data_IF_585984088733
#
_entry.id   IF_585984088733
#
_cell.length_a   1.000
_cell.length_b   1.000
_cell.length_c   1.000
_cell.angle_alpha   90.00
_cell.angle_beta   90.00
_cell.angle_gamma   90.00
#
_symmetry.space_group_name_H-M   'P 1'
#
loop_
_entity.id
_entity.type
_entity.pdbx_description
1 polymer ?
#
# COMPACT_ATOMS: atom_id res chain seq x y z
N UNK A 1 7.95 7.40 15.72
CA UNK A 1 7.59 8.03 15.26
C UNK A 1 6.30 9.17 15.59
N UNK A 2 6.28 10.11 14.71
CA UNK A 2 4.99 11.07 15.50
C UNK A 2 3.62 11.34 14.45
N UNK A 3 2.97 11.98 14.88
CA UNK A 3 1.33 12.03 14.60
C UNK A 3 1.58 12.57 13.13
N UNK A 4 2.59 13.50 12.89
CA UNK A 4 2.75 13.96 11.26
C UNK A 4 3.44 13.64 10.37
N UNK A 5 4.27 12.64 11.19
CA UNK A 5 5.52 11.20 10.41
C UNK A 5 4.32 10.58 9.74
N UNK A 6 3.33 10.17 10.53
CA UNK A 6 2.33 9.13 10.54
C UNK A 6 1.37 9.20 8.76
N UNK A 7 1.16 10.87 8.79
CA UNK A 7 0.28 11.21 8.17
C UNK A 7 1.25 11.26 6.41
N UNK A 8 2.74 12.15 6.88
CA UNK A 8 3.35 12.08 5.69
C UNK A 8 3.63 10.65 4.80
N UNK A 9 3.69 9.54 5.98
CA UNK A 9 3.75 8.23 5.52
C UNK A 9 2.43 7.74 4.84
N UNK A 10 1.65 8.23 5.20
CA UNK A 10 0.17 7.77 4.52
C UNK A 10 0.50 8.48 3.06
N UNK A 11 0.52 9.52 3.08
CA UNK A 11 0.10 10.29 2.00
C UNK A 11 1.56 9.48 1.01
N UNK A 12 2.65 9.24 1.64
CA UNK A 12 3.43 8.80 0.49
C UNK A 12 2.96 6.89 0.15
N UNK A 13 2.60 6.24 0.85
CA UNK A 13 1.94 5.03 0.97
C UNK A 13 0.88 5.28 -0.52
N UNK A 14 -0.51 5.99 -0.18
CA UNK A 14 -1.19 6.67 -1.63
C UNK A 14 -0.91 7.14 -2.81
N UNK A 15 0.66 7.80 -2.78
CA UNK A 15 1.29 8.17 -4.13
C UNK A 15 1.65 6.91 -4.82
N UNK A 16 2.01 6.12 -3.87
CA UNK A 16 2.99 4.65 -4.24
C UNK A 16 1.81 4.20 -5.02
N UNK A 17 1.15 3.54 -4.55
CA UNK A 17 0.16 2.88 -4.41
C UNK A 17 -0.48 3.46 -5.78
N UNK A 18 -0.35 4.88 -6.06
CA UNK A 18 -1.55 5.53 -7.57
C UNK A 18 -0.23 4.91 -8.69
N UNK A 19 0.74 5.46 -8.40
CA UNK A 19 2.11 4.75 -9.32
C UNK A 19 2.08 3.66 -10.04
N UNK A 20 1.75 2.84 -8.86
CA UNK A 20 1.76 1.29 -9.57
C UNK A 20 0.26 0.67 -10.15
N UNK A 21 -0.70 1.57 -9.86
CA UNK A 21 -2.21 1.64 -10.65
C UNK A 21 -1.58 1.46 -11.96
N UNK A 22 -1.24 3.23 -12.29
CA UNK A 22 -0.90 4.05 -13.71
C UNK A 22 0.49 2.48 -14.40
N UNK A 23 1.06 1.99 -13.70
CA UNK A 23 2.20 1.03 -14.18
C UNK A 23 1.62 -0.02 -14.86
N UNK A 24 0.44 -0.64 -13.74
CA UNK A 24 -0.12 -1.85 -14.91
C UNK A 24 -1.25 -1.99 -15.84
N UNK A 25 -1.73 -0.30 -15.93
CA UNK A 25 -2.50 0.65 -16.88
C UNK A 25 -1.44 0.33 -18.15
N UNK A 26 -0.63 0.70 -18.30
CA UNK A 26 0.41 0.79 -18.95
C UNK A 26 1.01 -0.80 -19.72
N UNK A 27 0.88 -1.65 -19.23
CA UNK A 27 1.18 -2.98 -19.60
C UNK A 27 2.32 -3.17 -19.11
N UNK A 28 3.00 -2.47 -18.09
CA UNK A 28 3.89 -3.23 -17.17
C UNK A 28 3.62 -4.14 -16.37
N UNK A 29 4.63 -5.56 -16.28
CA UNK A 29 4.53 -6.57 -15.19
C UNK A 29 5.12 -6.19 -14.12
N UNK A 30 4.32 -6.52 -13.14
CA UNK A 30 4.65 -6.60 -11.70
C UNK A 30 5.47 -7.68 -11.56
N UNK A 31 6.37 -7.29 -10.90
CA UNK A 31 7.57 -8.60 -10.44
C UNK A 31 7.47 -9.36 -9.08
N UNK A 32 7.83 -10.37 -8.83
CA UNK A 32 7.75 -10.90 -7.24
C UNK A 32 8.17 -9.81 -6.25
N UNK A 33 9.25 -9.23 -6.66
CA UNK A 33 9.39 -8.00 -5.74
C UNK A 33 8.97 -7.21 -5.43
N UNK A 34 7.78 -6.62 -6.34
CA UNK A 34 6.61 -5.78 -6.08
C UNK A 34 5.85 -6.15 -4.75
N UNK A 35 5.59 -7.76 -5.16
CA UNK A 35 4.71 -8.24 -4.09
C UNK A 35 5.26 -8.30 -2.79
N UNK A 36 6.87 -8.41 -2.37
CA UNK A 36 7.15 -7.99 -1.36
C UNK A 36 7.31 -6.69 -0.75
N UNK A 37 7.58 -5.72 -2.00
CA UNK A 37 7.78 -4.53 -0.84
C UNK A 37 5.70 -4.32 -0.70
N UNK A 38 5.11 -4.63 -1.40
CA UNK A 38 3.82 -4.60 -1.00
C UNK A 38 3.18 -5.11 0.70
N UNK A 39 3.55 -5.96 0.86
CA UNK A 39 3.60 -6.95 1.84
C UNK A 39 4.27 -6.31 3.36
N UNK A 40 5.28 -5.25 2.85
CA UNK A 40 6.05 -4.81 3.66
C UNK A 40 5.22 -3.38 3.74
N UNK A 41 4.56 -3.02 2.79
CA UNK A 41 4.01 -1.39 3.04
C UNK A 41 2.52 -2.22 4.00
N UNK A 42 1.82 -2.77 4.07
CA UNK A 42 1.25 -3.14 4.79
C UNK A 42 0.98 -3.47 5.97
N UNK A 43 2.31 -4.28 6.58
CA UNK A 43 3.04 -3.70 8.18
C UNK A 43 3.78 -2.80 8.64
N UNK A 44 3.83 -1.75 7.61
CA UNK A 44 3.94 -0.47 7.87
C UNK A 44 2.91 0.34 8.67
N UNK A 45 1.47 0.02 7.55
CA UNK A 45 0.18 0.49 7.78
C UNK A 45 -0.63 -0.07 8.92
N UNK A 46 -0.37 -1.13 9.22
CA UNK A 46 -0.47 -1.74 10.34
C UNK A 46 0.16 -1.48 11.89
N UNK A 47 1.02 -1.19 11.68
CA UNK A 47 1.98 -0.65 12.66
C UNK A 47 1.73 1.03 12.93
N UNK A 48 0.96 1.95 12.09
CA UNK A 48 0.69 2.92 12.65
C UNK A 48 -1.23 3.72 13.17
N UNK A 49 -1.58 2.00 12.15
CA UNK A 49 -3.34 1.71 12.96
C UNK A 49 -3.26 1.99 14.54
N UNK A 50 -2.12 0.73 15.00
CA UNK A 50 -1.49 0.09 16.36
C UNK A 50 -1.28 1.87 17.00
N UNK A 51 0.02 2.45 16.36
CA UNK A 51 0.26 3.69 17.51
C UNK A 51 -1.03 4.99 17.03
N UNK A 52 -1.69 4.63 16.26
CA UNK A 52 -2.53 6.41 15.90
C UNK A 52 -3.65 5.73 15.65
N UNK A 53 -5.18 5.41 16.20
CA UNK A 53 -6.13 4.76 16.59
C UNK A 53 -6.97 5.62 15.69
N UNK A 54 -7.02 6.92 15.83
CA UNK A 54 -7.53 7.96 15.27
C UNK A 54 -7.24 7.96 13.55
N UNK A 55 -6.67 7.58 13.13
CA UNK A 55 -5.80 7.37 12.11
C UNK A 55 -6.55 6.15 11.02
N UNK A 56 -6.86 5.19 11.87
CA UNK A 56 -7.81 4.08 11.07
C UNK A 56 -8.46 3.69 10.60
N UNK A 57 -9.63 4.86 10.64
CA UNK A 57 -10.56 4.93 9.15
C UNK A 57 -10.10 5.63 7.76
N UNK A 58 -9.22 5.93 8.12
CA UNK A 58 -7.89 6.23 6.69
C UNK A 58 -7.59 5.82 6.13
N UNK A 59 -6.98 4.44 7.13
CA UNK A 59 -5.77 3.40 6.74
C UNK A 59 -6.59 2.29 6.19
N UNK A 60 -8.04 1.54 6.67
CA UNK A 60 -8.71 0.82 6.44
C UNK A 60 -8.94 0.57 4.84
N UNK A 61 -9.40 1.94 4.29
CA UNK A 61 -9.48 2.41 2.66
C UNK A 61 -8.03 1.84 2.01
N UNK A 62 -7.27 1.99 2.55
CA UNK A 62 -5.94 2.65 2.01
C UNK A 62 -5.34 1.05 1.96
N UNK A 63 -5.69 0.29 3.27
CA UNK A 63 -5.58 -1.42 3.41
C UNK A 63 -5.78 -2.14 2.26
N UNK A 64 -7.15 -1.56 2.21
CA UNK A 64 -8.49 -2.45 1.40
C UNK A 64 -7.64 -2.47 -0.11
N UNK A 65 -6.93 -0.93 -0.60
CA UNK A 65 -7.01 -0.53 -1.92
C UNK A 65 -5.48 -1.33 -2.38
N UNK A 66 -4.09 -1.10 -1.34
CA UNK A 66 -3.25 -2.34 -1.45
C UNK A 66 -3.12 -3.72 -1.64
N UNK A 67 -4.44 -4.60 -1.03
CA UNK A 67 -4.72 -5.95 -0.80
C UNK A 67 -5.55 -5.99 -2.24
N UNK A 68 -6.34 -5.27 -2.80
CA UNK A 68 -6.73 -5.26 -4.08
C UNK A 68 -5.78 -5.33 -5.30
N UNK A 69 -4.93 -4.27 -5.04
CA UNK A 69 -3.63 -4.94 -6.24
C UNK A 69 -3.13 -5.91 -5.88
N UNK A 70 -2.68 -6.11 -4.61
CA UNK A 70 -1.72 -7.68 -4.67
C UNK A 70 -1.90 -8.52 -5.25
N UNK A 71 -3.46 -8.91 -5.03
CA UNK A 71 -3.92 -10.08 -5.48
C UNK A 71 -3.97 -10.00 -7.11
N UNK A 72 -4.23 -8.87 -7.72
CA UNK A 72 -4.72 -8.20 -8.74
C UNK A 72 -2.90 -8.95 -9.91
N UNK A 73 -1.55 -8.59 -8.95
CA UNK A 73 -0.63 -9.19 -8.83
C UNK A 73 -0.11 -10.32 -9.47
N UNK A 74 -0.83 -10.86 -7.90
CA UNK A 74 -0.46 -12.60 -7.69
C UNK A 74 -1.67 -13.37 -9.42
N UNK A 75 -2.35 -12.85 -9.75
CA UNK A 75 -3.14 -13.57 -10.54
C UNK A 75 -2.26 -13.39 -11.91
N UNK A 76 -1.50 -12.34 -12.65
CA UNK A 76 -0.59 -12.18 -13.40
C UNK A 76 0.09 -12.93 -13.36
N UNK A 77 0.94 -13.33 -12.14
CA UNK A 77 2.35 -13.86 -12.36
C UNK A 77 2.37 -15.43 -12.43
N UNK A 78 0.70 -16.06 -12.51
CA UNK A 78 0.85 -17.57 -12.55
C UNK A 78 0.75 -17.61 -14.43
#
# INVERSE_FOLDING_TARGET
>A
MNAADADQRIILSRHTLKRYGQLTTIGQSATHEDVLLIDKELEILDAIAAQFPEKVPKLLRLVAEWLTFRDRIQVTLH
#
